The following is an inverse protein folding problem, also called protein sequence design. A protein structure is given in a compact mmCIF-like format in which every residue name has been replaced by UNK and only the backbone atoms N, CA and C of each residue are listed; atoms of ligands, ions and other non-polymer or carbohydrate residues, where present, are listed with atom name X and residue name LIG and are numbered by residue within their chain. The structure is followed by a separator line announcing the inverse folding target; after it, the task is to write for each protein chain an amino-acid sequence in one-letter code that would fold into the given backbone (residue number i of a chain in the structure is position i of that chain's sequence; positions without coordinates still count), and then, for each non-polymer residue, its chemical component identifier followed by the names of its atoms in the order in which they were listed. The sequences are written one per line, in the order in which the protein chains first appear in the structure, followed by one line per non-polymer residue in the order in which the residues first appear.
data_IF_242037606798
#
_entry.id   IF_242037606798
#
_cell.length_a   1.000
_cell.length_b   1.000
_cell.length_c   1.000
_cell.angle_alpha   90.00
_cell.angle_beta   90.00
_cell.angle_gamma   90.00
#
_symmetry.space_group_name_H-M   'P 1'
#
loop_
_entity.id
_entity.type
_entity.pdbx_description
1 polymer ?
#
# COMPACT_ATOMS: atom_id res chain seq x y z
N UNK A 1 19.83 -56.66 39.85
CA UNK A 1 19.92 -54.96 39.72
C UNK A 1 18.73 -54.53 38.60
N UNK A 2 17.75 -53.78 39.02
CA UNK A 2 16.34 -53.22 38.02
C UNK A 2 17.20 -52.24 37.03
N UNK A 3 16.67 -52.52 35.75
CA UNK A 3 17.07 -52.36 34.96
C UNK A 3 17.19 -50.27 35.04
N UNK A 4 16.40 -49.73 35.58
CA UNK A 4 16.61 -48.22 36.41
C UNK A 4 17.71 -47.89 37.18
N UNK A 5 18.56 -48.80 38.14
CA UNK A 5 19.99 -48.54 38.98
C UNK A 5 20.58 -48.68 37.77
N UNK A 6 21.01 -49.73 36.51
CA UNK A 6 21.82 -49.41 35.70
C UNK A 6 22.06 -48.35 34.79
N UNK A 7 21.22 -47.65 34.65
CA UNK A 7 21.25 -46.54 33.51
C UNK A 7 21.93 -45.50 34.58
N UNK A 8 22.25 -45.57 35.41
CA UNK A 8 23.25 -44.13 36.55
C UNK A 8 24.50 -44.60 36.31
N UNK A 9 25.36 -45.86 36.02
CA UNK A 9 26.40 -46.27 35.89
C UNK A 9 26.90 -46.39 34.46
N UNK A 10 25.97 -46.61 33.36
CA UNK A 10 26.51 -46.44 32.05
C UNK A 10 26.02 -45.21 31.42
N UNK A 11 26.85 -44.73 29.84
CA UNK A 11 26.07 -43.74 29.04
C UNK A 11 25.36 -44.83 28.08
N UNK A 12 24.46 -43.89 27.74
CA UNK A 12 23.41 -44.87 26.91
C UNK A 12 24.29 -45.25 25.76
N UNK A 13 25.16 -45.19 25.29
CA UNK A 13 25.96 -45.83 24.14
C UNK A 13 26.93 -46.90 24.73
N UNK A 14 27.23 -47.55 26.23
CA UNK A 14 27.13 -48.35 26.71
C UNK A 14 26.09 -49.29 26.67
N UNK A 15 25.32 -49.29 26.42
CA UNK A 15 24.10 -49.80 27.10
C UNK A 15 23.34 -50.39 25.62
N UNK A 16 24.11 -50.24 24.55
CA UNK A 16 23.70 -50.91 23.23
C UNK A 16 23.76 -52.62 23.24
N UNK A 17 22.84 -52.90 22.75
CA UNK A 17 22.55 -54.56 22.87
C UNK A 17 23.89 -55.16 22.83
N UNK A 18 24.35 -54.92 22.09
CA UNK A 18 25.53 -56.29 21.70
C UNK A 18 26.58 -56.03 22.86
N UNK A 19 26.93 -54.93 23.66
CA UNK A 19 27.88 -54.73 25.00
C UNK A 19 27.49 -55.21 26.23
N UNK A 20 26.05 -55.68 26.21
CA UNK A 20 25.89 -55.99 27.25
C UNK A 20 25.97 -57.56 27.39
N UNK A 21 25.77 -58.32 26.49
CA UNK A 21 26.62 -59.34 26.82
C UNK A 21 27.89 -59.65 27.09
N UNK A 22 28.51 -59.27 27.20
CA UNK A 22 29.92 -59.11 27.69
C UNK A 22 30.53 -58.87 28.83
N UNK A 23 29.90 -58.10 29.49
CA UNK A 23 29.91 -57.56 31.31
C UNK A 23 29.80 -58.91 31.94
N UNK A 24 30.79 -59.20 32.31
CA UNK A 24 30.92 -60.36 33.48
C UNK A 24 30.67 -59.70 34.81
N UNK A 25 29.36 -59.52 35.71
CA UNK A 25 29.22 -58.96 36.76
C UNK A 25 29.92 -59.71 37.71
N UNK A 26 30.40 -59.16 38.02
CA UNK A 26 31.36 -59.33 39.43
C UNK A 26 30.55 -60.49 40.33
N UNK A 27 31.52 -61.56 40.96
CA UNK A 27 30.90 -62.58 41.96
C UNK A 27 30.21 -61.69 43.21
N UNK A 28 29.14 -62.23 43.83
CA UNK A 28 28.23 -61.87 44.71
C UNK A 28 29.13 -60.90 45.97
N UNK A 29 29.36 -60.17 46.21
CA UNK A 29 30.37 -59.22 47.65
C UNK A 29 31.14 -58.27 47.01
N UNK A 30 31.27 -58.17 45.51
CA UNK A 30 32.30 -57.13 45.16
C UNK A 30 31.59 -56.37 44.65
N UNK A 31 30.11 -55.85 44.20
CA UNK A 31 29.61 -55.17 43.95
C UNK A 31 29.85 -53.71 44.07
N UNK A 32 29.80 -53.54 44.84
CA UNK A 32 29.93 -51.62 45.84
C UNK A 32 31.33 -51.23 44.84
N UNK A 33 31.88 -51.91 45.15
CA UNK A 33 33.37 -51.68 44.73
C UNK A 33 33.37 -51.23 43.15
N UNK A 34 33.27 -52.59 42.18
CA UNK A 34 33.30 -52.03 40.86
C UNK A 34 32.15 -51.16 40.25
N UNK A 35 30.77 -51.00 41.57
CA UNK A 35 29.86 -50.07 40.65
C UNK A 35 30.64 -48.34 41.22
N UNK A 36 31.61 -48.32 41.84
CA UNK A 36 32.18 -47.40 42.31
C UNK A 36 33.46 -46.80 41.25
N UNK A 37 34.32 -48.09 40.50
CA UNK A 37 35.11 -48.19 39.50
C UNK A 37 34.79 -47.29 38.41
N UNK A 38 33.42 -48.06 37.85
CA UNK A 38 32.47 -47.79 36.63
C UNK A 38 31.74 -46.39 36.80
N UNK A 39 31.48 -46.27 38.01
CA UNK A 39 31.19 -44.88 37.90
C UNK A 39 32.19 -43.51 38.06
N UNK A 40 33.74 -43.72 38.42
CA UNK A 40 34.44 -43.01 38.17
C UNK A 40 35.01 -43.09 36.67
N UNK A 41 35.04 -44.44 36.43
CA UNK A 41 34.90 -44.29 34.40
C UNK A 41 34.26 -43.41 34.28
N UNK A 42 33.16 -43.91 34.06
CA UNK A 42 31.75 -43.05 33.11
C UNK A 42 31.65 -41.38 33.64
N UNK A 43 32.44 -41.02 34.87
CA UNK A 43 32.97 -39.72 35.26
C UNK A 43 33.76 -38.76 34.39
N UNK A 44 35.05 -39.56 33.95
CA UNK A 44 36.10 -39.10 33.37
C UNK A 44 35.68 -39.17 32.02
N UNK A 45 34.91 -40.25 31.20
CA UNK A 45 34.75 -40.45 29.65
C UNK A 45 33.54 -39.46 29.53
N UNK A 46 33.16 -38.56 30.77
CA UNK A 46 31.83 -37.39 30.18
C UNK A 46 33.01 -36.24 30.31
N UNK A 47 33.86 -36.19 31.18
CA UNK A 47 35.06 -35.21 31.58
C UNK A 47 35.71 -35.00 30.26
N UNK A 48 35.81 -36.17 29.32
CA UNK A 48 36.76 -36.14 28.04
C UNK A 48 36.29 -35.79 26.94
N UNK A 49 34.41 -36.12 26.89
CA UNK A 49 33.90 -35.72 25.80
C UNK A 49 33.57 -34.40 25.84
N UNK A 50 33.29 -33.52 27.13
CA UNK A 50 33.21 -32.26 27.39
C UNK A 50 34.83 -31.42 26.58
N UNK A 51 35.29 -31.75 27.19
CA UNK A 51 36.72 -31.13 26.86
C UNK A 51 36.59 -31.28 24.92
N UNK A 52 36.28 -32.72 24.47
CA UNK A 52 36.46 -32.78 22.83
C UNK A 52 35.23 -31.81 22.35
N UNK A 53 34.11 -31.66 22.68
CA UNK A 53 33.35 -31.02 22.46
C UNK A 53 33.56 -29.47 22.69
N UNK A 54 34.02 -29.01 23.72
CA UNK A 54 34.68 -27.57 23.70
C UNK A 54 35.62 -27.51 22.99
N UNK A 55 36.64 -28.23 22.52
CA UNK A 55 37.81 -28.21 21.83
C UNK A 55 36.88 -28.08 20.21
N UNK A 56 36.11 -28.67 19.86
CA UNK A 56 35.61 -28.96 18.56
C UNK A 56 34.91 -27.15 18.24
N UNK A 57 34.04 -27.06 19.19
CA UNK A 57 33.65 -25.60 19.20
C UNK A 57 34.41 -24.23 18.95
N UNK A 58 35.80 -24.22 19.86
CA UNK A 58 36.69 -23.44 19.92
C UNK A 58 37.22 -23.27 18.37
N UNK A 59 37.34 -25.03 17.91
CA UNK A 59 38.25 -25.44 16.39
C UNK A 59 37.15 -24.71 15.35
N UNK A 60 36.05 -24.87 15.34
CA UNK A 60 35.33 -23.89 14.49
C UNK A 60 35.12 -22.72 14.50
N UNK A 61 34.58 -22.45 15.44
CA UNK A 61 34.92 -20.63 15.37
C UNK A 61 36.28 -19.97 15.25
N UNK A 62 37.11 -20.61 15.20
CA UNK A 62 38.34 -20.16 14.72
C UNK A 62 38.59 -20.26 13.81
N UNK A 63 38.03 -21.15 12.74
CA UNK A 63 38.24 -21.39 11.15
C UNK A 63 37.13 -20.63 11.01
N UNK A 64 35.84 -20.07 11.77
CA UNK A 64 35.02 -19.08 10.50
C UNK A 64 35.78 -17.59 10.77
N UNK A 65 36.43 -17.13 12.33
CA UNK A 65 37.23 -16.10 12.51
C UNK A 65 38.18 -16.02 11.72
N UNK A 66 39.16 -17.08 11.05
CA UNK A 66 40.17 -16.72 9.67
C UNK A 66 39.84 -16.80 8.66
N UNK A 67 38.81 -17.29 8.44
CA UNK A 67 37.57 -17.53 6.96
C UNK A 67 37.24 -16.05 6.67
N UNK A 68 36.63 -15.37 7.73
CA UNK A 68 36.11 -14.06 7.71
C UNK A 68 36.95 -12.88 7.76
N UNK A 69 38.36 -13.16 8.31
CA UNK A 69 39.73 -12.06 8.34
C UNK A 69 39.76 -12.09 7.30
N UNK A 70 40.71 -13.50 6.40
CA UNK A 70 40.66 -13.57 5.25
C UNK A 70 39.63 -12.78 4.01
N UNK A 71 38.31 -12.66 4.33
CA UNK A 71 37.44 -12.23 3.20
C UNK A 71 37.65 -11.03 3.83
N UNK A 72 37.33 -10.26 4.51
CA UNK A 72 37.69 -8.93 4.81
C UNK A 72 39.02 -8.10 3.93
N UNK A 73 40.17 -8.90 4.30
CA UNK A 73 41.58 -8.75 3.80
C UNK A 73 41.28 -8.62 2.05
N UNK A 74 40.62 -9.47 1.60
CA UNK A 74 40.17 -9.45 0.40
C UNK A 74 39.43 -8.39 0.06
N UNK A 75 38.09 -8.01 0.47
CA UNK A 75 37.35 -6.73 0.66
C UNK A 75 38.02 -5.79 0.65
N UNK A 76 39.24 -5.31 1.29
CA UNK A 76 40.14 -3.92 1.47
C UNK A 76 41.03 -3.92 0.86
N UNK A 77 41.24 -4.73 -0.39
CA UNK A 77 42.00 -4.83 -1.44
C UNK A 77 41.28 -4.79 -2.95
N UNK A 78 39.77 -4.96 -2.65
CA UNK A 78 38.97 -4.42 -3.87
C UNK A 78 38.79 -3.10 -3.57
N UNK A 79 38.36 -2.56 -2.21
CA UNK A 79 38.25 -1.25 -2.04
C UNK A 79 39.25 -0.55 -2.80
N UNK A 80 40.43 -0.60 -2.23
CA UNK A 80 41.72 -0.28 -2.84
C UNK A 80 41.71 0.17 -4.09
N UNK A 81 41.56 -1.26 -5.02
CA UNK A 81 41.51 -1.21 -6.48
C UNK A 81 40.50 -0.29 -6.50
N UNK A 82 39.11 0.12 -6.37
CA UNK A 82 38.08 0.78 -6.69
C UNK A 82 38.41 1.98 -6.50
N UNK A 83 38.81 2.56 -5.08
CA UNK A 83 39.56 3.73 -4.98
C UNK A 83 40.13 4.35 -6.09
N UNK A 84 41.21 3.37 -6.04
CA UNK A 84 42.39 3.69 -7.63
C UNK A 84 41.56 4.01 -8.92
N UNK A 85 40.27 3.63 -8.97
CA UNK A 85 39.41 3.79 -10.54
C UNK A 85 38.95 5.07 -10.27
N UNK A 86 38.69 5.60 -9.29
CA UNK A 86 37.59 7.24 -9.21
C UNK A 86 36.47 6.46 -7.87
N UNK A 87 36.48 5.29 -7.60
CA UNK A 87 35.01 4.90 -7.38
C UNK A 87 35.09 5.31 -6.14
N UNK A 88 35.72 6.71 -5.27
CA UNK A 88 35.96 6.46 -4.02
C UNK A 88 34.56 6.97 -3.05
N UNK A 89 34.11 8.21 -3.30
CA UNK A 89 32.92 8.70 -2.98
C UNK A 89 31.58 7.21 -3.06
N UNK A 90 31.22 6.49 -4.08
CA UNK A 90 30.31 5.55 -4.00
C UNK A 90 30.68 4.58 -2.53
N UNK A 91 32.41 4.24 -3.08
CA UNK A 91 32.71 3.29 -2.06
C UNK A 91 32.15 3.56 -0.49
N UNK A 92 32.69 5.15 -0.17
CA UNK A 92 32.39 5.40 1.15
C UNK A 92 30.63 5.39 1.75
N UNK A 93 29.73 5.58 0.77
CA UNK A 93 28.59 5.63 0.50
C UNK A 93 28.02 4.12 0.95
N UNK A 94 28.68 3.14 0.49
CA UNK A 94 28.67 1.62 0.36
C UNK A 94 28.88 0.96 2.21
N UNK A 95 29.84 1.78 2.38
CA UNK A 95 30.47 1.60 4.14
C UNK A 95 29.61 1.68 5.20
N UNK A 96 28.76 2.19 5.47
CA UNK A 96 27.47 2.32 5.81
C UNK A 96 26.90 1.14 6.57
N UNK A 97 27.03 0.39 5.02
CA UNK A 97 26.12 -1.28 5.39
C UNK A 97 27.17 -2.52 5.93
N UNK A 98 26.42 -2.94 7.23
CA UNK A 98 26.90 -4.02 7.49
C UNK A 98 25.86 -5.29 7.37
N UNK A 99 26.07 -6.50 6.21
CA UNK A 99 27.48 -6.80 5.91
C UNK A 99 27.77 -5.70 4.55
N UNK A 100 28.98 -5.51 4.41
CA UNK A 100 29.54 -4.63 3.44
C UNK A 100 28.86 -5.37 2.18
N UNK A 101 27.64 -4.13 1.01
CA UNK A 101 26.99 -4.98 0.03
C UNK A 101 28.10 -5.63 -1.11
N UNK A 102 28.97 -5.37 -1.36
CA UNK A 102 30.53 -6.39 -2.24
C UNK A 102 30.24 -7.44 -2.14
N UNK A 103 29.89 -7.77 -0.93
CA UNK A 103 29.93 -9.24 -0.42
C UNK A 103 28.98 -10.45 -1.24
N UNK A 104 27.87 -9.85 -2.14
CA UNK A 104 26.64 -10.07 -2.34
C UNK A 104 27.59 -10.78 -3.67
N UNK A 105 28.86 -10.39 -4.30
CA UNK A 105 29.87 -10.73 -5.00
C UNK A 105 30.50 -12.00 -4.68
N UNK A 106 30.23 -13.20 -5.35
CA UNK A 106 30.93 -14.19 -5.15
C UNK A 106 32.22 -14.40 -5.16
N UNK A 107 32.55 -13.44 -6.57
CA UNK A 107 34.37 -13.29 -6.79
C UNK A 107 35.25 -12.21 -5.44
N UNK A 108 34.50 -11.64 -4.90
CA UNK A 108 35.05 -10.57 -3.43
C UNK A 108 34.80 -11.56 -2.31
N UNK A 109 33.28 -12.57 -2.12
CA UNK A 109 33.22 -13.02 -0.89
C UNK A 109 34.00 -14.46 -1.02
N UNK A 110 35.33 -14.50 -0.94
CA UNK A 110 36.18 -15.77 -1.59
C UNK A 110 37.57 -15.75 -0.09
N UNK A 111 37.85 -16.41 0.56
CA UNK A 111 38.76 -16.27 0.98
C UNK A 111 40.53 -16.53 0.58
N UNK A 112 40.25 -16.46 -0.51
CA UNK A 112 41.60 -16.34 -1.24
C UNK A 112 42.14 -15.16 -1.71
N UNK A 113 43.83 -15.02 -1.44
CA UNK A 113 44.10 -13.34 -1.65
C UNK A 113 43.80 -12.66 -3.49
N UNK A 114 43.80 -11.98 -2.65
CA UNK A 114 43.61 -11.28 -4.44
C UNK A 114 44.57 -10.56 -4.91
N UNK A 115 44.47 -11.66 -5.88
CA UNK A 115 45.95 -11.37 -6.65
C UNK A 115 45.66 -10.90 -8.35
N UNK A 116 46.54 -9.70 -8.91
CA UNK A 116 46.32 -9.14 -10.17
C UNK A 116 45.34 -10.08 -11.10
N UNK A 117 45.99 -11.22 -11.29
CA UNK A 117 44.85 -12.11 -12.12
C UNK A 117 43.96 -12.70 -12.03
N UNK A 118 43.56 -12.22 -10.75
CA UNK A 118 42.29 -12.63 -9.93
C UNK A 118 40.87 -11.34 -10.09
N UNK A 119 41.80 -10.05 -9.85
CA UNK A 119 41.21 -8.78 -9.86
C UNK A 119 40.82 -8.34 -11.45
N UNK A 120 41.62 -9.09 -12.32
CA UNK A 120 41.14 -8.89 -13.47
C UNK A 120 39.99 -9.64 -14.26
N UNK A 121 40.17 -10.84 -13.47
CA UNK A 121 38.68 -11.66 -14.18
C UNK A 121 37.43 -11.26 -12.73
N UNK A 122 37.36 -10.89 -12.31
CA UNK A 122 36.40 -9.99 -11.96
C UNK A 122 36.10 -8.48 -11.83
N UNK A 123 36.97 -8.05 -12.28
CA UNK A 123 36.58 -6.32 -12.46
C UNK A 123 35.30 -5.64 -13.37
N UNK A 124 35.17 -6.39 -14.30
CA UNK A 124 34.10 -5.86 -15.08
C UNK A 124 32.47 -6.51 -14.23
N UNK A 125 32.45 -7.40 -13.22
CA UNK A 125 31.57 -7.84 -12.84
C UNK A 125 31.41 -6.68 -11.43
N UNK A 126 32.57 -6.42 -11.08
CA UNK A 126 32.74 -5.18 -9.89
C UNK A 126 31.96 -3.88 -10.46
N UNK A 127 32.83 -3.65 -11.14
CA UNK A 127 32.71 -2.35 -12.04
C UNK A 127 31.16 -2.02 -12.75
N UNK A 128 30.65 -3.17 -12.59
CA UNK A 128 28.62 -3.01 -13.22
C UNK A 128 27.96 -3.41 -11.88
N UNK A 129 28.14 -3.48 -10.73
CA UNK A 129 27.63 -3.62 -9.79
C UNK A 129 27.88 -2.43 -9.04
N UNK A 130 28.97 -1.68 -9.44
CA UNK A 130 29.05 -0.38 -8.61
C UNK A 130 28.46 0.80 -9.64
N UNK A 131 28.47 0.36 -10.87
CA UNK A 131 27.21 1.67 -11.61
C UNK A 131 26.03 0.94 -11.24
N UNK A 132 25.38 0.03 -10.58
CA UNK A 132 24.53 0.26 -10.34
C UNK A 132 24.23 0.63 -9.24
N UNK A 133 24.88 0.11 -8.30
CA UNK A 133 25.15 1.09 -6.81
C UNK A 133 25.25 2.57 -6.48
N UNK A 134 25.63 3.05 -8.00
CA UNK A 134 25.41 4.42 -8.27
C UNK A 134 24.37 5.30 -9.12
N UNK A 135 24.15 4.35 -9.61
CA UNK A 135 22.44 4.81 -10.25
C UNK A 135 21.33 4.46 -9.04
N UNK A 136 21.62 3.45 -7.98
CA UNK A 136 20.52 3.54 -7.03
C UNK A 136 20.60 4.69 -5.85
N UNK A 137 21.90 5.13 -5.42
CA UNK A 137 22.59 6.46 -4.94
C UNK A 137 21.81 7.55 -5.41
N UNK A 138 22.10 8.09 -6.52
CA UNK A 138 21.77 9.20 -7.42
C UNK A 138 20.39 9.14 -7.02
N UNK A 139 19.84 8.23 -7.61
CA UNK A 139 18.11 8.32 -7.57
C UNK A 139 17.62 8.22 -5.99
N UNK A 140 18.12 8.03 -5.23
CA UNK A 140 18.16 8.37 -3.65
C UNK A 140 18.03 9.66 -3.55
N UNK A 141 19.06 10.39 -3.93
CA UNK A 141 19.64 11.84 -4.04
C UNK A 141 18.43 12.44 -4.55
N UNK A 142 18.83 12.47 -5.93
CA UNK A 142 17.23 13.10 -6.57
C UNK A 142 16.08 12.90 -5.94
N UNK A 143 15.47 11.72 -5.23
CA UNK A 143 14.20 11.81 -4.62
C UNK A 143 13.95 12.26 -3.42
N UNK A 144 15.44 12.54 -2.55
CA UNK A 144 15.11 13.16 -1.09
C UNK A 144 15.59 14.78 -1.56
N UNK A 145 16.24 15.21 -2.72
CA UNK A 145 16.15 16.59 -3.11
C UNK A 145 14.51 16.95 -3.70
N UNK A 146 13.85 16.32 -4.83
CA UNK A 146 12.10 16.29 -4.94
C UNK A 146 11.54 16.51 -3.27
N UNK A 147 12.11 15.82 -2.59
CA UNK A 147 10.77 15.74 -1.53
C UNK A 147 11.29 17.17 -0.58
N UNK A 148 12.14 17.67 -0.61
CA UNK A 148 12.71 18.80 0.20
C UNK A 148 11.96 19.93 -0.69
N UNK A 149 12.03 19.78 -2.12
CA UNK A 149 11.09 21.37 -3.11
C UNK A 149 9.90 20.90 -2.97
N UNK A 150 9.25 19.64 -2.51
CA UNK A 150 8.02 19.33 -2.72
C UNK A 150 7.33 19.99 -0.98
N UNK A 151 8.20 19.65 -0.24
CA UNK A 151 7.50 20.63 0.90
C UNK A 151 7.57 21.76 1.20
N UNK A 152 8.90 22.54 0.26
CA UNK A 152 8.57 23.70 0.13
C UNK A 152 7.25 24.38 -1.04
N UNK A 153 6.96 23.60 -1.70
CA UNK A 153 5.86 23.78 -2.46
C UNK A 153 4.52 23.93 -2.05
N UNK A 154 4.51 22.71 -0.75
CA UNK A 154 3.08 22.24 -0.21
C UNK A 154 3.09 23.58 0.67
N UNK A 155 3.80 24.33 1.45
CA UNK A 155 3.93 25.34 2.09
C UNK A 155 3.12 26.55 1.40
N UNK A 156 3.64 27.06 0.43
CA UNK A 156 3.56 27.62 -0.59
C UNK A 156 2.13 27.86 -0.77
N UNK A 157 1.76 25.97 -1.35
CA UNK A 157 0.35 26.10 -2.26
C UNK A 157 -0.40 25.86 -0.58
N UNK A 158 -0.53 25.74 0.43
CA UNK A 158 -1.59 25.68 1.53
C UNK A 158 -1.70 27.39 1.17
N UNK A 159 -1.38 28.28 1.31
CA UNK A 159 -1.50 29.41 1.39
C UNK A 159 -2.10 30.25 -0.46
N UNK A 160 -1.57 29.42 -0.98
CA UNK A 160 -2.23 30.22 -2.43
C UNK A 160 -3.16 29.23 -2.67
N UNK A 161 -3.43 27.94 -2.25
CA UNK A 161 -4.60 27.15 -2.70
C UNK A 161 -5.94 27.50 -2.03
N UNK A 162 -5.66 28.37 -1.11
CA UNK A 162 -6.85 29.18 -0.32
C UNK A 162 -7.71 30.07 -1.15
N UNK A 163 -7.10 30.78 -1.91
CA UNK A 163 -7.25 31.72 -3.55
C UNK A 163 -7.86 30.71 -4.47
N UNK A 164 -8.04 29.60 -4.88
CA UNK A 164 -8.24 29.55 -5.77
C UNK A 164 -9.02 28.04 -5.71
N UNK A 165 -9.15 27.57 -4.44
CA UNK A 165 -10.48 26.63 -4.17
C UNK A 165 -11.89 26.55 -4.97
N UNK A 166 -11.52 25.31 -5.63
CA UNK A 166 -13.39 25.03 -6.12
C UNK A 166 -13.14 23.74 -5.80
N UNK A 167 -14.02 23.30 -4.86
CA UNK A 167 -14.56 22.28 -4.38
C UNK A 167 -14.77 21.09 -5.22
N UNK A 168 -15.17 21.14 -6.81
CA UNK A 168 -16.14 20.30 -7.46
C UNK A 168 -14.70 19.82 -8.53
N UNK A 169 -13.39 20.69 -8.37
CA UNK A 169 -12.39 19.91 -9.33
C UNK A 169 -11.07 20.48 -8.41
N UNK A 170 -11.03 19.90 -7.74
CA UNK A 170 -9.63 20.13 -6.85
C UNK A 170 -8.47 19.79 -7.91
N UNK A 171 -7.62 21.10 -8.41
CA UNK A 171 -6.67 20.46 -8.77
C UNK A 171 -5.31 19.40 -8.33
N UNK A 172 -5.42 18.67 -8.20
CA UNK A 172 -4.44 18.25 -7.01
C UNK A 172 -3.05 18.59 -7.07
N UNK A 173 -2.10 18.62 -5.76
CA UNK A 173 -1.08 19.08 -5.93
C UNK A 173 -0.08 18.14 -7.12
N UNK A 174 -0.49 17.06 -7.20
CA UNK A 174 0.34 16.44 -8.25
C UNK A 174 -0.14 16.46 -9.47
N UNK A 175 -0.68 17.23 -10.25
CA UNK A 175 -1.33 17.81 -11.36
C UNK A 175 -0.65 19.70 -11.35
N UNK A 176 -0.57 20.32 -9.94
CA UNK A 176 0.15 21.20 -10.39
C UNK A 176 1.49 21.57 -10.23
N UNK A 177 1.89 20.57 -9.79
CA UNK A 177 3.64 20.25 -9.56
C UNK A 177 4.03 19.50 -11.23
N UNK A 178 3.14 19.07 -12.05
CA UNK A 178 3.36 18.65 -13.38
C UNK A 178 3.35 19.66 -14.24
N UNK A 179 2.71 20.90 -14.09
CA UNK A 179 2.88 22.31 -14.47
C UNK A 179 3.93 23.10 -15.08
N UNK A 180 4.41 23.15 -16.57
CA UNK A 180 5.64 23.33 -17.03
C UNK A 180 6.13 24.35 -16.08
N UNK A 181 5.84 25.52 -15.68
CA UNK A 181 6.82 26.20 -14.87
C UNK A 181 7.30 25.81 -13.77
N UNK A 182 6.25 24.96 -13.06
CA UNK A 182 6.75 24.08 -11.42
C UNK A 182 7.41 23.23 -11.69
N UNK A 183 7.14 22.36 -12.63
CA UNK A 183 8.28 20.63 -13.12
C UNK A 183 9.21 21.85 -13.40
N UNK A 184 9.48 22.54 -14.50
CA UNK A 184 11.17 22.86 -14.53
C UNK A 184 12.00 23.83 -13.13
N UNK A 185 10.86 24.22 -12.19
CA UNK A 185 11.86 24.81 -11.29
C UNK A 185 11.72 23.83 -10.53
N UNK A 186 11.61 22.31 -9.77
CA UNK A 186 11.61 21.41 -9.36
C UNK A 186 12.22 20.64 -9.52
N UNK A 187 12.87 20.68 -11.16
CA UNK A 187 13.83 20.22 -11.74
C UNK A 187 15.00 20.87 -11.83
N UNK A 188 15.06 21.97 -11.43
CA UNK A 188 16.37 22.35 -11.24
C UNK A 188 17.49 21.74 -10.96
N UNK A 189 19.03 22.05 -10.92
CA UNK A 189 19.86 21.95 -10.79
C UNK A 189 20.16 21.59 -9.05
N UNK A 190 20.90 20.59 -8.49
CA UNK A 190 20.47 20.52 -7.24
C UNK A 190 21.35 21.73 -6.30
N UNK A 191 22.12 22.18 -6.72
CA UNK A 191 22.82 23.50 -6.26
C UNK A 191 21.98 25.01 -6.24
N UNK A 192 20.38 24.66 -6.68
CA UNK A 192 19.80 26.04 -6.51
C UNK A 192 18.69 24.93 -5.41
N UNK A 193 18.92 26.10 -3.94
CA UNK A 193 17.49 25.84 -3.08
C UNK A 193 16.60 26.34 -3.25
N UNK A 194 15.23 25.71 -3.58
CA UNK A 194 13.72 26.61 -3.79
C UNK A 194 13.31 26.43 -2.51
N UNK A 195 12.48 27.17 -2.35
CA UNK A 195 12.08 27.87 -1.09
C UNK A 195 10.20 28.49 -1.54
N UNK A 196 9.46 28.65 -0.10
CA UNK A 196 8.18 28.84 -0.73
C UNK A 196 8.17 30.00 -1.36
N UNK A 197 8.90 30.97 -1.29
CA UNK A 197 8.82 32.10 -2.03
C UNK A 197 9.37 32.06 -3.44
N UNK A 198 9.95 31.25 -4.06
CA UNK A 198 10.27 30.31 -5.62
C UNK A 198 9.30 30.47 -6.29
N UNK A 199 8.16 30.02 -5.72
CA UNK A 199 6.93 29.68 -6.45
C UNK A 199 5.81 31.05 -6.82
N UNK A 200 6.20 32.30 -5.89
CA UNK A 200 5.51 33.68 -6.55
C UNK A 200 5.58 33.99 -7.90
N UNK A 201 6.67 34.18 -8.33
CA UNK A 201 7.01 34.71 -9.65
C UNK A 201 5.58 34.37 -10.53
N UNK A 202 5.40 32.99 -10.38
CA UNK A 202 4.57 31.87 -11.30
C UNK A 202 2.89 31.83 -10.93
N UNK A 203 2.68 32.58 -9.84
CA UNK A 203 1.08 32.53 -9.54
C UNK A 203 0.15 32.85 -10.75
N UNK A 204 0.47 33.62 -11.28
CA UNK A 204 -0.77 34.16 -12.18
C UNK A 204 -0.91 32.88 -13.66
N UNK A 205 0.75 32.33 -13.95
CA UNK A 205 0.67 31.12 -15.07
C UNK A 205 0.01 29.87 -14.21
N UNK A 206 0.23 29.86 -13.04
CA UNK A 206 -0.34 28.65 -12.57
C UNK A 206 -2.02 28.60 -12.36
N UNK A 207 -2.34 30.31 -11.97
CA UNK A 207 -3.53 30.42 -12.11
C UNK A 207 -4.57 29.84 -13.47
N UNK A 208 -3.70 30.72 -14.28
CA UNK A 208 -4.16 30.22 -15.54
C UNK A 208 -4.01 28.75 -16.12
N UNK A 209 -2.93 27.78 -15.68
CA UNK A 209 -2.87 26.78 -15.84
C UNK A 209 -4.16 25.52 -15.28
N UNK A 210 -4.46 26.22 -14.05
CA UNK A 210 -5.46 25.41 -13.10
C UNK A 210 -6.79 25.79 -13.88
N UNK A 211 -6.81 27.24 -14.74
CA UNK A 211 -8.11 27.20 -15.19
C UNK A 211 -8.38 26.42 -16.27
N UNK A 212 -7.66 26.35 -17.35
CA UNK A 212 -7.37 25.30 -18.11
C UNK A 212 -7.25 24.14 -17.93
N UNK A 213 -6.79 23.37 -17.26
CA UNK A 213 -6.86 21.84 -16.46
C UNK A 213 -8.29 21.73 -16.01
N UNK A 214 -9.02 22.89 -15.33
CA UNK A 214 -10.44 22.88 -14.71
C UNK A 214 -11.38 22.56 -16.19
N UNK A 215 -11.06 23.68 -17.08
CA UNK A 215 -11.84 23.34 -18.46
C UNK A 215 -11.63 21.88 -18.84
N UNK A 216 -10.47 22.03 -18.83
CA UNK A 216 -10.35 20.41 -20.00
C UNK A 216 -10.80 19.27 -19.39
N UNK A 217 -10.27 19.09 -17.89
CA UNK A 217 -11.36 18.09 -16.84
C UNK A 217 -12.59 18.50 -16.99
N UNK A 218 -13.26 19.22 -16.78
CA UNK A 218 -15.01 19.23 -17.19
C UNK A 218 -15.36 18.69 -18.30
N UNK A 219 -14.78 18.90 -19.19
CA UNK A 219 -14.52 18.36 -20.95
C UNK A 219 -14.57 17.16 -20.94
N UNK A 220 -13.66 16.53 -20.38
CA UNK A 220 -13.33 15.23 -20.50
C UNK A 220 -14.27 14.11 -19.68
N UNK A 221 -14.64 15.03 -18.63
CA UNK A 221 -15.49 14.46 -17.50
C UNK A 221 -16.95 13.74 -18.52
N UNK A 222 -18.02 15.90 -18.79
CA UNK A 222 -19.01 15.38 -19.26
C UNK A 222 -18.84 14.31 -20.56
N UNK A 223 -17.88 14.19 -21.47
CA UNK A 223 -17.95 13.56 -22.75
C UNK A 223 -17.78 12.24 -22.07
N UNK A 224 -16.98 11.60 -21.08
CA UNK A 224 -17.18 10.12 -20.18
C UNK A 224 -18.64 10.33 -20.04
N UNK A 225 -19.20 10.91 -19.02
CA UNK A 225 -20.47 10.66 -18.53
C UNK A 225 -21.40 10.48 -19.50
N UNK A 226 -21.59 11.57 -20.71
CA UNK A 226 -22.43 10.96 -21.79
C UNK A 226 -22.09 10.19 -22.44
N UNK A 227 -20.93 9.56 -22.57
CA UNK A 227 -20.54 8.43 -23.36
C UNK A 227 -21.29 6.79 -22.27
N UNK A 228 -20.91 6.84 -20.88
CA UNK A 228 -20.76 5.55 -20.15
C UNK A 228 -23.14 5.62 -20.16
N UNK A 229 -23.66 6.77 -19.40
CA UNK A 229 -25.11 6.75 -19.56
C UNK A 229 -25.81 6.75 -20.93
N UNK A 230 -24.84 7.35 -21.98
CA UNK A 230 -26.16 7.14 -23.17
C UNK A 230 -26.75 8.37 -23.22
N UNK A 231 -26.37 9.61 -22.79
CA UNK A 231 -27.09 10.74 -22.37
C UNK A 231 -26.88 12.16 -23.21
N UNK A 232 -27.44 12.95 -23.91
CA UNK A 232 -26.93 14.12 -24.00
C UNK A 232 -26.87 15.46 -22.36
N UNK A 233 -25.68 15.62 -22.04
CA UNK A 233 -25.89 16.79 -21.12
C UNK A 233 -26.45 18.09 -21.51
N UNK A 234 -27.09 19.10 -20.49
CA UNK A 234 -27.55 19.91 -21.24
C UNK A 234 -25.96 20.83 -20.95
N UNK A 235 -26.06 21.96 -21.80
CA UNK A 235 -25.39 22.98 -22.08
C UNK A 235 -26.03 24.15 -21.16
N UNK A 236 -27.53 24.24 -21.05
CA UNK A 236 -28.05 25.32 -20.45
C UNK A 236 -27.88 25.49 -18.83
N UNK A 237 -27.52 24.02 -17.97
CA UNK A 237 -27.46 24.34 -16.64
C UNK A 237 -25.63 24.13 -16.43
N UNK A 238 -25.08 24.91 -15.94
CA UNK A 238 -23.26 24.76 -15.44
C UNK A 238 -23.27 23.11 -14.80
N UNK A 239 -22.17 22.42 -15.63
CA UNK A 239 -22.01 20.58 -15.50
C UNK A 239 -22.16 20.71 -13.76
N UNK A 240 -21.58 21.21 -12.74
CA UNK A 240 -21.15 20.92 -11.58
C UNK A 240 -22.84 21.01 -10.78
N UNK A 241 -23.62 21.92 -11.43
CA UNK A 241 -24.42 21.70 -10.31
C UNK A 241 -25.78 20.92 -11.13
N UNK A 242 -25.52 19.90 -11.94
CA UNK A 242 -26.14 18.49 -12.68
C UNK A 242 -25.84 17.41 -11.11
N UNK A 243 -27.75 17.27 -11.30
CA UNK A 243 -27.71 16.02 -10.01
C UNK A 243 -26.68 14.91 -10.08
N UNK A 244 -26.48 14.54 -11.67
CA UNK A 244 -25.41 13.28 -11.96
C UNK A 244 -24.18 13.36 -11.58
N UNK A 245 -23.64 14.92 -11.54
CA UNK A 245 -22.25 15.32 -11.25
C UNK A 245 -22.18 15.14 -9.82
N UNK A 246 -22.99 16.00 -9.11
CA UNK A 246 -22.70 15.67 -7.57
C UNK A 246 -23.01 14.48 -7.02
N UNK A 247 -23.26 13.56 -7.49
CA UNK A 247 -22.64 12.18 -7.05
C UNK A 247 -21.79 11.17 -7.45
N UNK A 248 -20.88 12.12 -8.15
CA UNK A 248 -19.51 11.07 -8.50
C UNK A 248 -18.99 11.28 -6.99
N UNK A 249 -19.03 9.94 -6.62
CA UNK A 249 -17.94 9.53 -4.96
C UNK A 249 -16.30 9.44 -5.72
N UNK A 250 -16.11 10.62 -4.88
CA UNK A 250 -14.61 10.20 -5.17
C UNK A 250 -14.09 9.58 -3.90
N UNK A 251 -14.46 8.42 -3.67
CA UNK A 251 -13.97 8.02 -2.26
C UNK A 251 -12.10 8.12 -2.08
N UNK A 252 -11.56 8.38 -2.81
CA UNK A 252 -10.14 9.27 -3.22
C UNK A 252 -10.11 10.86 -2.86
N UNK A 253 -11.11 11.59 -2.66
CA UNK A 253 -11.02 12.95 -1.99
C UNK A 253 -10.58 12.86 -0.13
N UNK A 254 -11.28 12.22 0.22
CA UNK A 254 -11.59 11.88 1.79
C UNK A 254 -10.62 10.65 2.22
N UNK A 255 -9.98 10.02 2.06
CA UNK A 255 -9.28 8.55 1.91
C UNK A 255 -7.78 9.36 2.14
N UNK A 256 -7.32 9.82 3.16
CA UNK A 256 -5.73 10.05 2.75
C UNK A 256 -5.01 11.28 2.67
N UNK A 257 -6.09 12.36 3.46
CA UNK A 257 -5.05 13.60 3.46
C UNK A 257 -4.53 13.90 4.38
N UNK A 258 -4.73 13.20 5.51
CA UNK A 258 -3.78 13.22 6.79
C UNK A 258 -3.23 11.77 7.86
N UNK A 259 -3.22 11.10 7.22
CA UNK A 259 -2.95 9.70 8.21
C UNK A 259 -1.62 8.44 7.56
N UNK A 260 -0.97 8.83 6.81
CA UNK A 260 0.29 8.06 6.57
C UNK A 260 1.32 8.88 6.57
N UNK A 261 2.31 8.80 7.60
CA UNK A 261 3.51 9.43 8.44
C UNK A 261 4.24 8.68 7.00
N UNK A 262 4.79 10.36 6.61
CA UNK A 262 5.97 9.91 4.94
C UNK A 262 6.95 9.24 5.71
N UNK A 263 7.05 9.35 7.11
CA UNK A 263 8.25 8.35 7.77
C UNK A 263 8.45 6.92 7.45
N UNK A 264 7.10 6.50 7.00
CA UNK A 264 7.30 4.82 6.54
C UNK A 264 7.36 4.53 5.37
N UNK A 265 7.51 5.47 4.56
CA UNK A 265 8.00 4.95 3.29
C UNK A 265 9.44 4.61 3.67
N UNK A 266 9.66 2.89 3.62
CA UNK A 266 10.96 2.45 4.23
C UNK A 266 11.90 2.56 3.04
N UNK A 267 13.04 3.03 3.44
CA UNK A 267 13.68 3.12 2.46
C UNK A 267 14.04 2.04 1.14
N UNK A 268 13.72 0.98 1.36
CA UNK A 268 13.36 -0.11 0.73
C UNK A 268 12.74 0.30 -0.46
N UNK A 269 11.70 0.86 -0.55
CA UNK A 269 11.04 0.87 -1.62
C UNK A 269 11.17 2.04 -2.67
N UNK A 270 11.99 2.62 -2.42
CA UNK A 270 13.10 3.60 -3.54
C UNK A 270 13.95 2.82 -4.67
N UNK A 271 14.22 1.51 -3.89
CA UNK A 271 15.31 1.06 -4.08
C UNK A 271 15.15 0.17 -5.52
N UNK A 272 13.53 -0.35 -5.56
CA UNK A 272 12.86 -1.38 -6.26
C UNK A 272 12.05 -0.36 -7.31
N UNK A 273 12.35 1.12 -7.19
CA UNK A 273 11.62 1.89 -8.38
C UNK A 273 12.56 1.56 -9.66
N UNK A 274 11.58 0.77 -10.56
CA UNK A 274 11.80 0.71 -12.02
C UNK A 274 12.86 2.27 -12.54
N UNK A 275 13.83 2.40 -12.47
CA UNK A 275 15.02 3.24 -12.74
C UNK A 275 15.06 3.86 -14.13
N UNK A 276 13.97 2.83 -15.35
CA UNK A 276 13.57 2.86 -16.58
C UNK A 276 12.23 3.45 -17.06
N UNK A 277 11.99 3.83 -16.41
CA UNK A 277 10.08 5.00 -16.01
C UNK A 277 11.07 6.09 -16.98
N UNK A 278 10.16 6.02 -17.83
CA UNK A 278 10.71 7.19 -19.51
C UNK A 278 10.80 8.55 -18.56
N UNK A 279 9.94 9.06 -17.82
CA UNK A 279 9.72 9.87 -16.85
C UNK A 279 10.23 10.12 -15.31
N UNK A 280 11.36 9.91 -15.10
CA UNK A 280 11.67 9.85 -13.59
C UNK A 280 11.08 11.07 -12.89
N UNK A 281 10.93 11.93 -13.07
CA UNK A 281 10.11 12.61 -12.18
C UNK A 281 8.72 12.49 -11.93
N UNK A 282 7.82 11.72 -12.56
CA UNK A 282 6.36 11.42 -12.97
C UNK A 282 6.82 10.34 -11.61
N UNK A 283 7.44 9.44 -11.60
CA UNK A 283 7.38 8.26 -10.90
C UNK A 283 7.77 8.57 -9.27
N UNK A 284 8.73 9.55 -9.28
CA UNK A 284 9.08 10.32 -8.60
C UNK A 284 7.69 11.07 -7.72
N UNK A 285 7.48 11.86 -8.43
CA UNK A 285 6.14 12.41 -7.56
C UNK A 285 4.80 11.70 -7.37
N UNK A 286 4.91 10.46 -8.33
CA UNK A 286 3.76 9.76 -7.40
C UNK A 286 3.98 9.03 -6.09
N UNK A 287 5.17 8.62 -6.03
CA UNK A 287 5.62 8.11 -4.49
C UNK A 287 5.62 9.24 -3.46
N UNK A 288 6.45 10.26 -3.75
CA UNK A 288 6.40 11.72 -3.08
C UNK A 288 5.17 12.37 -2.65
N UNK A 289 3.89 11.51 -3.24
CA UNK A 289 2.55 12.77 -3.55
C UNK A 289 1.34 11.31 -2.34
N UNK A 290 1.74 10.53 -2.88
CA UNK A 290 1.03 9.31 -2.68
C UNK A 290 -0.20 9.46 -3.09
N UNK A 291 -0.25 9.99 -4.24
CA UNK A 291 -1.68 10.55 -5.00
C UNK A 291 -1.51 10.35 -6.65
N UNK A 292 -2.58 9.67 -6.72
CA UNK A 292 -2.29 9.68 -8.08
C UNK A 292 -2.95 10.76 -8.63
N UNK A 293 -2.69 10.77 -9.99
CA UNK A 293 -3.04 11.89 -10.96
C UNK A 293 -4.65 11.81 -11.23
N UNK A 294 -5.28 12.91 -11.63
CA UNK A 294 -6.65 13.02 -12.17
C UNK A 294 -7.33 12.45 -13.45
N UNK A 295 -7.67 11.00 -13.95
CA UNK A 295 -8.70 10.40 -14.33
C UNK A 295 -9.46 10.30 -14.41
N UNK A 296 -10.40 9.77 -14.85
CA UNK A 296 -11.75 9.13 -15.82
C UNK A 296 -11.69 7.69 -15.00
N UNK A 297 -10.19 7.09 -15.43
CA UNK A 297 -10.31 5.03 -15.16
C UNK A 297 -10.69 4.89 -13.85
N UNK A 298 -10.44 6.11 -13.10
CA UNK A 298 -10.27 5.57 -11.83
C UNK A 298 -12.17 5.64 -11.13
N UNK A 299 -12.38 6.98 -11.90
CA UNK A 299 -14.03 7.09 -11.20
C UNK A 299 -14.91 5.41 -11.24
N UNK A 300 -15.54 5.28 -10.45
CA UNK A 300 -16.15 4.65 -10.40
C UNK A 300 -18.03 4.69 -9.73
N UNK A 301 -18.95 5.15 -10.66
CA UNK A 301 -20.35 5.70 -10.39
C UNK A 301 -21.37 4.46 -10.91
N UNK A 302 -21.95 4.20 -10.01
CA UNK A 302 -23.30 3.29 -10.29
C UNK A 302 -24.13 4.32 -11.57
N UNK A 303 -23.70 4.44 -12.69
CA UNK A 303 -24.72 5.11 -13.77
C UNK A 303 -26.20 4.96 -13.42
N UNK A 304 -26.19 3.16 -13.71
CA UNK A 304 -27.45 2.76 -13.91
C UNK A 304 -28.34 3.49 -12.82
N UNK A 305 -28.07 3.41 -11.51
CA UNK A 305 -28.73 3.49 -10.32
C UNK A 305 -29.23 5.33 -10.11
N UNK A 306 -28.10 6.05 -10.47
CA UNK A 306 -28.06 7.55 -10.43
C UNK A 306 -29.41 7.70 -11.52
N UNK A 307 -29.04 7.32 -12.50
CA UNK A 307 -29.82 7.44 -13.61
C UNK A 307 -31.36 7.14 -13.26
N UNK A 308 -31.93 6.06 -12.49
CA UNK A 308 -33.08 5.57 -12.08
C UNK A 308 -33.45 6.23 -11.12
N UNK A 309 -32.53 6.80 -9.92
CA UNK A 309 -32.83 7.58 -8.66
C UNK A 309 -33.69 8.84 -9.43
N UNK A 310 -32.85 9.46 -10.63
CA UNK A 310 -33.52 10.65 -10.56
C UNK A 310 -34.29 10.98 -12.34
N UNK A 311 -34.84 9.64 -12.56
CA UNK A 311 -36.00 9.58 -13.19
C UNK A 311 -37.35 9.01 -12.87
N UNK A 312 -36.80 8.52 -11.23
CA UNK A 312 -38.33 8.15 -10.32
C UNK A 312 -38.62 9.36 -9.82
N UNK A 313 -38.02 9.81 -9.86
CA UNK A 313 -38.37 11.32 -9.33
C UNK A 313 -39.37 12.08 -10.60
N UNK A 314 -39.31 11.77 -11.80
CA UNK A 314 -39.60 12.44 -12.57
C UNK A 314 -39.04 13.49 -13.00
N UNK A 315 -38.13 13.66 -12.81
CA UNK A 315 -36.61 14.55 -13.48
C UNK A 315 -36.19 13.91 -14.68
N UNK A 316 -35.23 14.58 -15.31
CA UNK A 316 -34.79 14.60 -16.46
C UNK A 316 -33.24 14.51 -16.45
N UNK A 317 -32.61 13.03 -16.12
CA UNK A 317 -30.90 13.10 -15.62
C UNK A 317 -29.82 13.89 -16.61
N UNK A 318 -30.73 13.75 -17.60
CA UNK A 318 -29.30 15.42 -18.57
C UNK A 318 -29.63 16.83 -17.95
N UNK A 319 -30.63 16.76 -17.38
CA UNK A 319 -30.62 18.69 -17.17
C UNK A 319 -30.80 19.23 -15.30
N UNK A 320 -31.46 17.91 -14.81
CA UNK A 320 -31.77 18.24 -13.48
C UNK A 320 -31.20 18.52 -12.55
N UNK A 321 -31.00 20.02 -11.98
CA UNK A 321 -29.76 20.30 -10.55
C UNK A 321 -29.52 19.74 -9.61
N UNK A 322 -28.78 19.79 -8.42
CA UNK A 322 -28.52 19.31 -7.34
C UNK A 322 -29.75 19.97 -6.55
N UNK A 323 -30.03 21.12 -6.56
CA UNK A 323 -31.04 22.07 -6.53
C UNK A 323 -32.50 21.60 -6.18
N UNK A 324 -32.42 21.68 -7.30
CA UNK A 324 -33.96 20.93 -8.08
C UNK A 324 -34.28 19.65 -7.16
N UNK A 325 -33.07 18.45 -7.16
CA UNK A 325 -33.56 17.30 -6.66
C UNK A 325 -33.92 17.34 -4.95
N UNK A 326 -32.83 18.49 -4.23
CA UNK A 326 -32.94 18.52 -2.84
C UNK A 326 -34.42 19.53 -2.70
N UNK A 327 -34.64 20.26 -3.06
CA UNK A 327 -35.89 21.21 -3.07
C UNK A 327 -37.14 20.14 -3.05
N UNK A 328 -36.89 18.79 -3.85
CA UNK A 328 -38.16 18.45 -4.21
C UNK A 328 -38.53 17.26 -2.88
N UNK A 329 -37.01 16.80 -2.21
CA UNK A 329 -36.75 16.35 -1.40
C UNK A 329 -37.55 14.83 -1.04
N UNK A 330 -37.43 14.01 -1.94
CA UNK A 330 -38.39 12.76 -2.17
C UNK A 330 -37.15 11.73 -1.72
N UNK A 331 -38.53 11.33 -0.75
CA UNK A 331 -38.01 10.35 0.44
C UNK A 331 -37.75 8.72 -0.17
N UNK A 332 -36.85 8.13 0.01
CA UNK A 332 -36.31 6.80 -0.33
C UNK A 332 -36.67 5.94 0.82
N UNK A 333 -36.90 4.46 0.50
CA UNK A 333 -36.38 3.43 1.62
C UNK A 333 -36.06 2.30 0.92
N UNK A 334 -35.19 0.76 0.55
CA UNK A 334 -35.19 0.15 0.62
C UNK A 334 -35.70 -1.30 1.54
N UNK A 335 -36.22 -2.01 0.54
CA UNK A 335 -36.94 -2.92 1.07
C UNK A 335 -36.07 -4.45 1.31
N UNK A 336 -35.05 -4.20 1.62
CA UNK A 336 -34.23 -5.75 1.77
C UNK A 336 -33.38 -5.65 2.71
N UNK A 337 -33.98 -4.60 3.56
CA UNK A 337 -33.92 -4.80 5.13
C UNK A 337 -34.95 -5.42 5.75
N UNK A 338 -34.56 -7.01 6.32
CA UNK A 338 -35.15 -7.39 7.41
C UNK A 338 -36.24 -7.08 8.26
N UNK A 339 -37.36 -7.60 7.78
CA UNK A 339 -38.53 -6.88 8.44
C UNK A 339 -38.18 -6.77 10.63
N UNK A 340 -36.94 -7.47 10.33
CA UNK A 340 -37.16 -6.73 12.16
C UNK A 340 -36.39 -5.44 12.55
N UNK A 341 -36.18 -4.79 11.60
CA UNK A 341 -34.96 -3.39 11.42
C UNK A 341 -35.86 -2.63 10.86
N UNK A 342 -36.08 -1.64 11.78
CA UNK A 342 -36.82 0.41 10.99
C UNK A 342 -35.80 0.38 9.69
N UNK A 343 -37.05 0.47 8.87
CA UNK A 343 -36.50 1.12 7.47
C UNK A 343 -36.22 2.24 7.13
N UNK A 344 -35.45 2.31 7.12
CA UNK A 344 -34.36 3.78 6.71
C UNK A 344 -35.05 4.84 5.93
N UNK A 345 -35.85 6.23 6.08
CA UNK A 345 -36.32 6.69 5.32
C UNK A 345 -35.04 7.43 4.73
N UNK A 346 -34.70 7.69 3.82
CA UNK A 346 -33.41 8.61 3.19
C UNK A 346 -33.43 9.49 1.90
N UNK A 347 -32.83 9.90 1.53
CA UNK A 347 -32.62 11.27 0.90
C UNK A 347 -32.41 10.43 -0.22
N UNK A 348 -32.24 11.35 -1.62
CA UNK A 348 -31.54 10.80 -2.90
C UNK A 348 -30.07 10.42 -2.67
N UNK A 349 -29.82 11.89 -2.12
CA UNK A 349 -28.31 11.25 -1.83
C UNK A 349 -27.86 9.65 -1.17
N UNK A 350 -28.40 9.54 -0.11
CA UNK A 350 -28.12 8.77 0.69
C UNK A 350 -28.59 7.25 -0.09
N UNK A 351 -30.06 7.01 -0.77
CA UNK A 351 -30.06 6.38 -1.71
C UNK A 351 -29.13 5.52 -2.29
N UNK A 352 -28.78 6.78 -3.28
CA UNK A 352 -27.31 6.42 -4.18
C UNK A 352 -25.82 5.64 -3.72
N UNK A 353 -25.81 6.52 -2.51
CA UNK A 353 -24.53 5.85 -1.66
C UNK A 353 -25.07 4.67 -0.99
N UNK A 354 -26.06 4.58 -0.54
CA UNK A 354 -26.20 3.43 -0.38
C UNK A 354 -26.59 2.02 -1.43
N UNK A 355 -27.04 2.56 -2.32
CA UNK A 355 -26.88 1.38 -3.39
C UNK A 355 -25.16 1.27 -4.02
N UNK A 356 -24.42 2.52 -4.23
CA UNK A 356 -23.09 2.43 -4.47
C UNK A 356 -22.27 1.32 -3.31
N UNK A 357 -22.42 1.66 -2.24
CA UNK A 357 -22.13 0.65 -1.07
C UNK A 357 -22.71 -1.00 -1.21
N UNK A 358 -23.93 -1.14 -1.52
CA UNK A 358 -24.22 -2.35 -1.77
C UNK A 358 -23.81 -3.13 -2.62
N UNK A 359 -23.44 -2.80 -3.69
CA UNK A 359 -23.07 -3.21 -5.01
C UNK A 359 -21.68 -3.72 -4.67
N UNK A 360 -20.86 -2.89 -3.89
CA UNK A 360 -19.77 -3.56 -3.64
C UNK A 360 -19.53 -4.42 -2.77
N UNK A 361 -20.30 -5.16 -1.61
CA UNK A 361 -20.69 -6.17 -0.39
C UNK A 361 -21.49 -7.05 -0.77
N UNK A 362 -22.20 -7.37 -2.18
CA UNK A 362 -23.06 -8.34 -2.52
C UNK A 362 -23.13 -8.41 -3.65
N UNK A 363 -23.07 -9.76 -4.43
CA UNK A 363 -22.99 -10.25 -5.76
C UNK A 363 -24.65 -10.03 -6.73
N UNK A 364 -25.32 -9.08 -6.23
CA UNK A 364 -26.62 -8.40 -6.73
C UNK A 364 -26.42 -7.71 -7.84
N UNK A 365 -26.91 -8.55 -8.88
CA UNK A 365 -26.39 -8.26 -10.13
C UNK A 365 -27.86 -6.96 -10.24
N UNK A 366 -27.50 -5.82 -11.18
CA UNK A 366 -28.34 -4.77 -11.50
C UNK A 366 -30.02 -4.29 -11.27
N UNK A 367 -30.43 -5.99 -11.53
CA UNK A 367 -31.96 -5.82 -11.53
C UNK A 367 -32.62 -5.65 -10.24
N UNK A 368 -31.68 -5.81 -9.21
CA UNK A 368 -32.48 -5.60 -7.88
C UNK A 368 -32.31 -4.42 -7.10
N UNK A 369 -31.94 -3.49 -7.67
CA UNK A 369 -32.19 -2.42 -7.29
C UNK A 369 -33.44 -1.39 -7.76
N UNK A 370 -33.95 -2.14 -8.67
CA UNK A 370 -35.48 -1.60 -8.89
C UNK A 370 -36.47 -2.11 -7.54
N UNK A 371 -35.71 -2.44 -6.43
CA UNK A 371 -36.47 -2.81 -5.44
C UNK A 371 -36.37 -1.04 -4.68
N UNK A 372 -35.59 -0.47 -4.46
CA UNK A 372 -35.94 1.16 -4.34
C UNK A 372 -36.82 1.69 -4.70
N UNK A 373 -38.08 1.75 -3.63
CA UNK A 373 -39.28 2.79 -4.07
C UNK A 373 -38.97 3.99 -3.41
N UNK A 374 -39.18 5.21 -4.58
CA UNK A 374 -39.84 6.58 -4.01
C UNK A 374 -40.91 6.36 -3.38
N UNK A 375 -40.96 7.00 -1.48
CA UNK A 375 -42.39 7.35 -1.29
C UNK A 375 -42.78 8.78 -1.64
N UNK A 376 -43.67 8.19 -2.60
CA UNK A 376 -44.50 9.61 -2.93
C UNK A 376 -45.27 10.26 -1.83
N UNK A 377 -45.09 11.56 -1.36
CA UNK A 377 -45.99 12.17 -0.25
C UNK A 377 -47.04 12.82 -1.04
N UNK A 378 -47.99 11.63 -1.24
CA UNK A 378 -49.57 12.02 -1.43
C UNK A 378 -50.27 12.63 -0.38
N UNK A 379 -49.51 13.02 0.65
CA UNK A 379 -50.37 13.72 2.38
C UNK A 379 -50.46 14.62 2.31
N UNK A 380 -50.38 15.61 1.07
CA UNK A 380 -51.05 17.32 1.55
C UNK A 380 -52.67 16.56 0.91
N UNK A 381 -53.60 16.50 2.39
CA UNK A 381 -54.60 16.83 2.42
C UNK A 381 -55.49 16.06 3.39
N UNK A 382 -55.02 14.93 3.93
CA UNK A 382 -55.49 14.19 5.53
C UNK A 382 -54.71 14.00 6.38
N UNK A 383 -54.41 14.79 6.99
CA UNK A 383 -53.43 14.40 8.52
C UNK A 383 -54.23 15.79 9.35
N UNK A 384 -55.22 15.55 9.77
CA UNK A 384 -55.87 15.35 11.31
C UNK A 384 -55.59 14.88 12.17
N UNK A 385 -54.88 15.11 13.35
CA UNK A 385 -54.57 15.30 14.74
C UNK A 385 -54.95 13.23 15.10
N UNK A 386 -53.79 12.59 15.00
CA UNK A 386 -54.06 11.18 15.71
C UNK A 386 -52.42 10.05 15.58
N UNK A 387 -51.84 10.04 15.77
CA UNK A 387 -51.04 9.26 15.89
C UNK A 387 -51.11 8.28 16.80
N UNK A 388 -51.64 7.40 16.34
CA UNK A 388 -51.61 5.91 17.54
C UNK A 388 -51.53 4.70 16.62
N UNK A 389 -50.76 3.98 17.05
CA UNK A 389 -50.20 2.44 16.62
C UNK A 389 -50.85 1.87 15.91
N UNK A 390 -50.46 1.30 14.39
CA UNK A 390 -50.74 0.66 13.52
C UNK A 390 -50.42 -0.74 13.78
N UNK A 391 -50.98 -1.72 14.52
CA UNK A 391 -50.53 -3.05 14.54
C UNK A 391 -50.93 -3.46 13.20
N UNK A 392 -49.67 -4.08 12.40
CA UNK A 392 -49.76 -4.53 11.72
C UNK A 392 -50.39 -6.46 12.08
N UNK A 393 -51.31 -6.66 11.22
CA UNK A 393 -52.02 -8.03 11.12
C UNK A 393 -51.00 -8.78 9.82
N UNK A 394 -50.69 -9.94 10.21
CA UNK A 394 -50.08 -10.98 9.41
C UNK A 394 -50.74 -11.45 8.12
N UNK A 395 -50.54 -10.76 7.14
CA UNK A 395 -51.05 -11.87 5.70
C UNK A 395 -49.18 -12.82 5.35
N UNK A 396 -50.14 -14.11 5.48
CA UNK A 396 -49.20 -15.12 4.88
C UNK A 396 -49.21 -15.41 3.68
N UNK A 397 -49.11 -15.90 2.42
CA UNK A 397 -48.73 -16.83 1.66
C UNK A 397 -49.81 -15.85 0.28
N UNK A 398 -49.05 -15.11 -0.38
CA UNK A 398 -49.33 -15.13 -2.47
C UNK A 398 -47.69 -15.42 -3.14
N UNK A 399 -47.86 -16.71 -3.51
CA UNK A 399 -46.90 -16.69 -4.34
C UNK A 399 -47.45 -16.34 -6.08
N UNK A 400 -47.04 -14.92 -6.48
CA UNK A 400 -47.60 -14.93 -7.77
C UNK A 400 -46.55 -14.37 -8.97
N UNK A 401 -46.63 -14.49 -9.97
CA UNK A 401 -45.71 -14.22 -11.58
C UNK A 401 -46.82 -13.01 -12.04
N UNK A 402 -45.80 -11.58 -12.38
CA UNK A 402 -46.18 -10.53 -13.34
C UNK A 402 -47.06 -9.54 -12.81
N UNK A 403 -47.54 -8.47 -13.53
CA UNK A 403 -46.81 -7.81 -14.04
C UNK A 403 -47.09 -5.75 -13.31
N UNK A 404 -46.15 -5.18 -13.69
CA UNK A 404 -46.19 -3.69 -13.02
C UNK A 404 -47.36 -3.12 -13.73
N UNK A 405 -48.29 -2.18 -12.58
CA UNK A 405 -49.08 -1.39 -12.77
C UNK A 405 -49.60 -0.16 -12.23
N UNK A 406 -48.82 1.05 -13.28
CA UNK A 406 -48.92 2.43 -12.64
C UNK A 406 -50.44 2.55 -12.42
N UNK A 407 -50.61 3.10 -11.41
CA UNK A 407 -52.54 3.75 -11.07
C UNK A 407 -52.11 5.15 -11.15
N UNK A 408 -52.83 5.57 -11.84
CA UNK A 408 -53.21 7.37 -11.45
C UNK A 408 -54.40 7.17 -10.95
N UNK A 409 -54.59 7.83 -10.26
CA UNK A 409 -55.86 8.32 -9.62
C UNK A 409 -55.86 9.67 -10.26
N UNK A 410 -57.61 9.75 -10.79
CA UNK A 410 -58.49 10.87 -10.92
C UNK A 410 -59.00 11.50 -9.45
#
# INVERSE_FOLDING_TARGET
MRYTEATTYFLGSDLDDENIRDFVLPEDGQYPEWAKERQALCIEKKQWAEQCEAWQERRVIDKRKTQQAAKNRRLAAVIAKLKDLGWEEDVENLSSHIPHPLFELKQVNQTSSLTERAWLGMKAAVISFMEQRKTERLSRQYYELLRKRYDAFRVWATDFSRLLFNPFLPCRDRDIVSFSPIKALMDSPSDVTITPESFEPFEDDIAASIAEFQQQKKTTLRNWIESEMGLQLSTSVDFFDLAVVSLIDHEDWDLQLDTVPFDRIDDTDAESLDVHAQDRYDAYMDIVLNRCRWSTSTLKTPWSAIKYVIEATGEDPASVTTTTMDRKDTRWYSPVFRPAYIRPIMTWRAAINYINNESRYCDYSCDDFRRIIPVVNQAEGCFGAGWSSVEYTSISHWRMRYPMKVAFCG
#
